data_IF_371499188414
#
_entry.id   IF_371499188414
#
_cell.length_a   1.000
_cell.length_b   1.000
_cell.length_c   1.000
_cell.angle_alpha   90.00
_cell.angle_beta   90.00
_cell.angle_gamma   90.00
#
_symmetry.space_group_name_H-M   'P 1'
#
loop_
_entity.id
_entity.type
_entity.pdbx_description
1 polymer ?
#
# COMPACT_ATOMS: atom_id res chain seq x y z
N UNK A 1 -18.07 -3.51 -6.44
CA UNK A 1 -17.43 -2.04 -6.82
C UNK A 1 -16.82 -2.19 -7.48
N UNK A 2 -16.55 -0.95 -8.67
CA UNK A 2 -15.33 -1.02 -9.78
C UNK A 2 -14.41 0.30 -9.28
N UNK A 3 -13.61 -0.10 -10.03
CA UNK A 3 -12.54 0.74 -10.52
C UNK A 3 -10.92 -0.12 -11.75
N UNK A 4 -10.72 0.78 -11.69
CA UNK A 4 -9.58 0.14 -12.69
C UNK A 4 -8.29 -0.52 -12.08
N UNK A 5 -7.93 0.25 -11.06
CA UNK A 5 -7.22 -0.70 -10.05
C UNK A 5 -7.40 -0.24 -8.78
N UNK A 6 -7.22 -1.53 -8.21
CA UNK A 6 -7.13 -1.19 -6.20
C UNK A 6 -5.72 -0.99 -5.52
N UNK A 7 -5.50 -0.31 -4.83
CA UNK A 7 -3.95 -0.37 -4.22
C UNK A 7 -4.28 -0.80 -2.98
N UNK A 8 -3.71 -1.91 -2.73
CA UNK A 8 -4.14 -3.04 -1.59
C UNK A 8 -2.73 -2.72 -0.56
N UNK A 9 -2.66 -1.72 0.33
CA UNK A 9 -2.12 -1.43 1.38
C UNK A 9 -1.48 -2.73 2.13
N UNK A 10 -0.57 -2.65 2.65
CA UNK A 10 -0.14 -4.32 2.93
C UNK A 10 -0.42 -6.05 2.57
N UNK A 11 0.36 -6.66 2.72
CA UNK A 11 0.04 -7.98 2.85
C UNK A 11 -1.39 -8.52 2.45
N UNK A 12 -1.77 -8.68 4.30
CA UNK A 12 -3.39 -9.01 4.37
C UNK A 12 -4.33 -8.49 4.10
N UNK A 13 -4.02 -6.92 3.47
CA UNK A 13 -4.95 -6.17 2.52
C UNK A 13 -5.13 -6.95 1.16
N UNK A 14 -3.73 -7.07 0.62
CA UNK A 14 -3.94 -7.68 -0.64
C UNK A 14 -4.92 -9.07 -1.12
N UNK A 15 -4.55 -9.69 0.21
CA UNK A 15 -5.21 -11.30 0.51
C UNK A 15 -6.70 -10.77 0.26
N UNK A 16 -7.09 -10.24 1.08
CA UNK A 16 -8.91 -9.24 1.33
C UNK A 16 -8.94 -9.51 0.26
N UNK A 17 -8.38 -8.09 -0.84
CA UNK A 17 -9.00 -7.50 -2.25
C UNK A 17 -9.05 -8.73 -2.98
N UNK A 18 -7.98 -9.52 -2.86
CA UNK A 18 -7.91 -11.05 -4.23
C UNK A 18 -9.03 -11.74 -3.53
N UNK A 19 -9.35 -12.14 -2.37
CA UNK A 19 -10.92 -13.00 -2.08
C UNK A 19 -12.20 -12.06 -2.49
N UNK A 20 -12.23 -10.66 -2.24
CA UNK A 20 -13.73 -9.84 -2.73
C UNK A 20 -13.25 -10.01 -3.86
N UNK A 21 -12.77 -9.65 -4.78
CA UNK A 21 -12.57 -9.64 -6.29
C UNK A 21 -12.94 -11.23 -6.61
N UNK A 22 -12.47 -12.40 -6.68
CA UNK A 22 -12.68 -13.63 -6.69
C UNK A 22 -14.59 -14.12 -6.13
N UNK A 23 -15.06 -13.21 -4.92
CA UNK A 23 -16.04 -13.23 -5.00
C UNK A 23 -17.06 -12.41 -5.98
N UNK A 24 -16.54 -11.59 -6.54
CA UNK A 24 -17.41 -10.75 -7.32
C UNK A 24 -17.51 -9.21 -7.09
N UNK A 25 -16.97 -9.42 -5.91
CA UNK A 25 -18.09 -7.87 -4.91
C UNK A 25 -16.28 -6.92 -5.52
N UNK A 26 -15.11 -7.15 -6.11
CA UNK A 26 -14.15 -5.97 -6.22
C UNK A 26 -14.59 -6.60 -8.16
N UNK A 27 -14.71 -5.57 -8.80
CA UNK A 27 -14.00 -5.60 -10.04
C UNK A 27 -13.21 -4.58 -10.82
N UNK A 28 -11.92 -4.92 -11.13
CA UNK A 28 -10.80 -4.12 -11.25
C UNK A 28 -9.23 -5.04 -11.29
N UNK A 29 -7.71 -4.44 -11.63
CA UNK A 29 -6.93 -4.77 -11.38
C UNK A 29 -6.68 -4.39 -9.96
N UNK A 30 -5.83 -5.81 -9.16
CA UNK A 30 -5.17 -5.46 -8.13
C UNK A 30 -3.72 -5.08 -7.49
N UNK A 31 -3.35 -3.98 -7.51
CA UNK A 31 -1.89 -4.04 -6.74
C UNK A 31 -1.65 -4.24 -5.45
N UNK A 32 -0.26 -4.83 -4.58
CA UNK A 32 -0.18 -4.96 -3.51
C UNK A 32 0.74 -4.27 -2.97
N UNK A 33 0.74 -3.26 -2.11
CA UNK A 33 2.47 -2.97 -1.65
C UNK A 33 2.63 -3.81 -0.07
N UNK A 34 4.14 -4.40 -0.32
CA UNK A 34 4.55 -5.20 0.95
C UNK A 34 5.42 -4.06 1.21
N UNK A 35 5.50 -4.37 2.66
CA UNK A 35 6.02 -3.73 3.94
C UNK A 35 7.58 -4.46 4.51
N UNK A 36 8.21 -4.02 4.86
CA UNK A 36 8.78 -5.19 6.04
C UNK A 36 8.35 -6.08 7.08
N UNK A 37 7.19 -5.51 7.51
CA UNK A 37 6.60 -6.59 8.65
C UNK A 37 6.15 -7.55 7.75
N UNK A 38 5.43 -7.49 6.74
CA UNK A 38 4.76 -8.28 6.15
C UNK A 38 5.67 -9.76 5.32
N UNK A 39 6.67 -9.28 5.19
CA UNK A 39 7.40 -10.34 4.85
C UNK A 39 9.03 -10.73 5.66
N UNK A 40 8.79 -10.53 7.00
CA UNK A 40 9.86 -10.71 7.81
C UNK A 40 9.12 -10.91 9.33
N UNK A 41 8.19 -10.81 9.60
CA UNK A 41 7.65 -10.89 10.98
C UNK A 41 7.29 -12.70 10.32
N UNK A 42 7.52 -13.32 11.74
CA UNK A 42 7.53 -14.87 11.95
C UNK A 42 5.88 -15.19 12.02
N UNK A 43 5.58 -14.49 12.92
CA UNK A 43 3.80 -14.50 13.04
C UNK A 43 3.68 -14.15 12.00
N UNK A 44 2.96 -12.98 10.93
CA UNK A 44 2.43 -13.06 9.58
C UNK A 44 3.17 -13.79 9.09
N UNK A 45 3.96 -14.33 8.73
CA UNK A 45 4.40 -15.12 7.55
C UNK A 45 3.80 -16.72 7.89
N UNK A 46 3.46 -17.35 9.43
CA UNK A 46 3.32 -18.36 10.11
C UNK A 46 1.66 -18.17 9.39
N UNK A 47 1.25 -17.39 9.33
CA UNK A 47 -0.18 -17.44 9.09
C UNK A 47 -0.78 -16.89 7.90
N UNK A 48 0.05 -15.95 6.51
CA UNK A 48 -0.47 -15.67 5.67
C UNK A 48 0.59 -16.22 4.33
N UNK A 49 1.86 -17.16 4.77
CA UNK A 49 2.50 -17.21 3.49
C UNK A 49 1.51 -18.23 2.66
N UNK A 50 0.40 -19.30 2.77
CA UNK A 50 -0.27 -19.94 1.89
C UNK A 50 -1.02 -19.09 0.75
N UNK A 51 -1.85 -17.98 1.74
CA UNK A 51 -2.46 -16.81 1.13
C UNK A 51 -2.07 -15.96 0.59
N UNK A 52 -0.42 -15.76 0.71
CA UNK A 52 0.67 -15.20 -0.39
C UNK A 52 1.05 -15.60 -1.52
N UNK A 53 0.79 -16.92 -1.73
CA UNK A 53 0.79 -17.71 -2.92
C UNK A 53 -0.44 -17.69 -3.94
N UNK A 54 -1.64 -17.76 -2.53
CA UNK A 54 -2.94 -17.67 -3.83
C UNK A 54 -2.55 -16.38 -3.85
N UNK A 55 -2.61 -15.23 -3.68
CA UNK A 55 -2.56 -13.63 -3.68
C UNK A 55 -1.25 -13.67 -4.93
N UNK A 56 -0.49 -14.09 -4.83
CA UNK A 56 0.62 -14.40 -6.24
C UNK A 56 0.13 -14.75 -7.52
N UNK A 57 -1.06 -15.66 -7.56
CA UNK A 57 -1.89 -16.74 -8.45
C UNK A 57 -2.75 -15.20 -9.14
N UNK A 58 -3.52 -14.98 -8.02
CA UNK A 58 -5.01 -14.25 -8.50
C UNK A 58 -4.47 -12.46 -8.96
N UNK A 59 -3.33 -12.34 -7.74
CA UNK A 59 -3.49 -10.35 -7.78
C UNK A 59 -2.10 -10.63 -9.13
N UNK A 60 -2.36 -8.95 -9.57
CA UNK A 60 -1.85 -8.54 -11.08
C UNK A 60 -0.54 -8.09 -10.81
N UNK A 61 -0.18 -7.38 -9.64
CA UNK A 61 1.12 -6.91 -9.26
C UNK A 61 1.48 -6.47 -7.68
N UNK A 62 2.80 -6.99 -7.64
CA UNK A 62 2.75 -6.83 -6.31
C UNK A 62 4.08 -6.07 -6.26
N UNK A 63 4.13 -5.04 -4.75
CA UNK A 63 4.93 -3.68 -4.62
C UNK A 63 5.66 -3.49 -3.71
N UNK A 64 6.69 -4.54 -3.40
CA UNK A 64 7.78 -4.48 -2.17
C UNK A 64 8.13 -3.25 -1.91
N UNK A 65 8.28 -2.64 -0.91
CA UNK A 65 9.60 -1.39 -0.97
C UNK A 65 10.58 -1.54 -1.28
N UNK A 66 11.67 -2.68 -1.36
CA UNK A 66 12.51 -2.93 -1.42
C UNK A 66 13.41 -4.16 -2.53
N UNK A 67 14.74 -4.14 -2.79
CA UNK A 67 14.86 -5.19 -3.90
C UNK A 67 15.25 -6.44 -2.64
N UNK A 68 15.72 -6.21 -1.09
CA UNK A 68 15.63 -7.62 -0.62
C UNK A 68 14.09 -8.08 -0.33
N UNK A 69 13.46 -7.58 -0.23
CA UNK A 69 11.61 -7.67 -0.42
C UNK A 69 11.15 -8.60 -1.34
N UNK A 70 11.41 -7.77 -2.66
CA UNK A 70 11.55 -8.63 -4.17
C UNK A 70 12.20 -9.75 -3.78
N UNK A 71 13.23 -10.12 -3.41
CA UNK A 71 14.24 -11.31 -3.31
C UNK A 71 13.40 -12.69 -2.72
N UNK A 72 12.32 -11.96 -1.22
CA UNK A 72 11.77 -12.66 -0.63
C UNK A 72 10.35 -12.98 -1.10
N UNK A 73 9.94 -11.87 -1.85
CA UNK A 73 8.87 -12.57 -2.42
C UNK A 73 8.96 -13.44 -3.80
N UNK A 74 9.75 -13.78 -4.65
CA UNK A 74 10.25 -14.62 -5.48
C UNK A 74 10.88 -15.85 -4.90
N UNK A 75 11.24 -15.90 -3.69
CA UNK A 75 11.30 -17.26 -2.96
C UNK A 75 9.95 -17.65 -2.65
N UNK A 76 9.51 -17.39 -2.33
CA UNK A 76 7.83 -17.53 -1.77
C UNK A 76 6.96 -17.64 -3.08
N UNK A 77 7.62 -18.14 -4.13
CA UNK A 77 6.60 -18.11 -5.15
C UNK A 77 6.14 -17.07 -6.32
N UNK A 78 6.58 -15.82 -5.93
CA UNK A 78 5.92 -14.79 -6.95
C UNK A 78 6.79 -14.95 -7.84
N UNK A 79 5.49 -14.58 -8.94
CA UNK A 79 6.31 -14.96 -10.36
C UNK A 79 7.29 -13.51 -10.66
N UNK A 80 8.61 -13.26 -11.02
CA UNK A 80 8.94 -11.62 -11.10
C UNK A 80 8.28 -10.94 -12.00
N UNK A 81 8.29 -11.26 -13.32
CA UNK A 81 7.30 -10.35 -13.76
C UNK A 81 5.92 -9.63 -13.08
N UNK A 82 5.29 -9.74 -12.31
CA UNK A 82 3.94 -9.70 -11.62
C UNK A 82 5.07 -8.26 -10.24
N UNK A 83 6.23 -8.57 -9.66
CA UNK A 83 6.80 -7.94 -9.18
C UNK A 83 7.77 -6.29 -9.61
N UNK A 84 7.20 -5.62 -9.16
CA UNK A 84 7.90 -4.01 -9.63
C UNK A 84 8.33 -3.40 -8.28
N UNK A 85 9.54 -2.85 -7.85
CA UNK A 85 10.13 -2.32 -6.44
C UNK A 85 9.59 -1.09 -6.56
N UNK A 86 8.48 -0.85 -5.88
CA UNK A 86 8.11 0.99 -5.15
C UNK A 86 8.54 1.22 -3.88
N UNK A 87 9.77 2.09 -3.80
CA UNK A 87 10.60 2.33 -2.74
C UNK A 87 9.62 4.04 -2.39
N UNK A 88 9.46 3.78 -0.87
CA UNK A 88 8.75 4.66 -0.15
C UNK A 88 9.76 6.11 -0.09
N UNK A 89 8.80 7.24 -0.51
CA UNK A 89 9.04 8.53 -0.67
C UNK A 89 8.90 8.86 1.19
N UNK A 90 9.99 9.79 1.98
CA UNK A 90 9.25 10.86 2.61
C UNK A 90 9.53 12.16 2.00
N UNK A 91 8.03 12.98 2.56
CA UNK A 91 7.97 14.43 2.51
C UNK A 91 9.08 14.62 3.13
N UNK A 92 9.68 16.12 1.92
CA UNK A 92 11.24 16.58 2.31
C UNK A 92 10.75 17.33 3.32
N UNK A 93 9.75 18.58 3.25
CA UNK A 93 8.94 19.50 3.60
C UNK A 93 9.03 19.20 5.60
N UNK A 94 8.99 18.06 6.09
CA UNK A 94 8.81 17.74 7.36
C UNK A 94 10.15 17.33 7.98
N UNK A 95 11.10 17.25 7.37
CA UNK A 95 12.82 16.98 7.68
C UNK A 95 13.58 18.10 7.34
N UNK A 96 13.83 19.06 6.70
CA UNK A 96 14.17 20.16 6.78
C UNK A 96 13.97 20.84 7.43
N UNK A 97 14.56 21.62 8.64
CA UNK A 97 14.23 22.73 9.88
C UNK A 97 13.93 23.95 8.28
N UNK A 98 13.01 24.43 8.33
CA UNK A 98 13.01 25.80 7.80
C UNK A 98 13.62 26.79 7.77
N UNK A 99 15.17 26.79 7.06
CA UNK A 99 16.11 27.78 7.41
C UNK A 99 15.08 29.44 7.19
N UNK A 100 14.64 29.81 8.05
CA UNK A 100 14.40 31.42 8.30
C UNK A 100 13.22 31.64 7.96
N UNK A 101 12.39 32.03 8.46
CA UNK A 101 11.17 33.25 8.48
C UNK A 101 10.90 34.05 9.55
N UNK A 102 12.01 35.01 9.98
CA UNK A 102 11.46 35.99 10.64
C UNK A 102 10.72 36.73 10.10
N UNK A 103 9.63 37.33 10.00
CA UNK A 103 8.59 38.16 9.54
C UNK A 103 8.07 38.04 8.55
N UNK A 104 6.38 38.29 8.38
CA UNK A 104 5.64 38.39 7.29
C UNK A 104 4.56 36.78 6.48
N UNK A 105 3.36 37.03 6.82
CA UNK A 105 1.83 37.71 7.56
C UNK A 105 1.18 36.55 7.29
N UNK A 106 -0.15 36.74 8.40
CA UNK A 106 -1.25 36.56 8.03
C UNK A 106 -1.84 35.63 7.28
N UNK A 107 -2.42 34.25 7.16
CA UNK A 107 -3.76 33.90 6.30
C UNK A 107 -3.43 32.83 7.21
N UNK A 108 -4.36 32.51 8.36
CA UNK A 108 -5.58 32.64 8.07
C UNK A 108 -6.35 30.61 7.55
N UNK A 109 -6.48 29.74 8.25
CA UNK A 109 -7.69 29.43 8.40
C UNK A 109 -7.53 28.22 9.34
N UNK A 110 -8.58 27.91 10.38
CA UNK A 110 -9.26 26.99 10.96
C UNK A 110 -9.01 25.56 10.56
N UNK A 111 -8.41 24.54 10.26
CA UNK A 111 -8.84 23.49 10.66
C UNK A 111 -8.27 22.74 11.90
N UNK A 112 -9.73 22.80 12.52
CA UNK A 112 -9.72 21.75 14.29
C UNK A 112 -9.51 20.32 14.20
N UNK A 113 -8.16 20.42 14.91
CA UNK A 113 -7.67 18.70 15.64
C UNK A 113 -9.12 17.87 15.88
N UNK A 114 -8.70 16.62 15.35
CA UNK A 114 -9.77 15.52 15.88
C UNK A 114 -8.75 14.37 16.02
N UNK A 115 -8.65 14.01 17.61
CA UNK A 115 -7.81 12.79 17.49
C UNK A 115 -8.91 11.12 17.37
N UNK A 116 -9.04 10.13 16.86
CA UNK A 116 -8.85 9.07 17.11
C UNK A 116 -8.15 7.59 16.47
N UNK A 117 -7.16 7.10 17.00
CA UNK A 117 -6.47 5.95 16.65
C UNK A 117 -7.85 5.24 16.07
N UNK A 118 -8.06 4.67 15.70
CA UNK A 118 -8.48 3.20 14.63
C UNK A 118 -8.10 2.86 13.48
N UNK A 119 -7.06 2.15 13.02
CA UNK A 119 -6.59 1.53 12.01
C UNK A 119 -8.02 1.13 10.97
N UNK A 120 -8.08 2.27 10.66
CA UNK A 120 -8.56 2.26 9.35
C UNK A 120 -8.27 1.78 7.96
N UNK A 121 -8.41 0.54 7.42
CA UNK A 121 -7.91 -0.13 6.30
C UNK A 121 -8.02 1.00 5.15
N UNK A 122 -7.08 1.77 4.76
CA UNK A 122 -7.10 2.94 3.83
C UNK A 122 -6.98 2.53 2.08
N UNK A 123 -8.26 2.12 1.73
CA UNK A 123 -8.61 2.09 0.41
C UNK A 123 -9.02 3.59 -0.64
N UNK A 124 -7.35 4.09 -1.29
CA UNK A 124 -7.70 5.36 -1.97
C UNK A 124 -8.23 5.20 -3.19
N UNK A 125 -9.60 5.82 -2.99
CA UNK A 125 -10.04 5.77 -4.76
C UNK A 125 -9.74 7.20 -5.50
N UNK A 126 -9.11 6.96 -5.91
CA UNK A 126 -8.77 8.33 -7.03
C UNK A 126 -9.98 8.56 -7.58
N UNK A 127 -10.09 9.90 -7.86
CA UNK A 127 -11.77 9.77 -8.79
C UNK A 127 -10.75 10.45 -10.23
N UNK A 128 -11.41 10.23 -11.07
CA UNK A 128 -11.20 10.34 -12.56
C UNK A 128 -10.39 11.86 -12.64
N UNK A 129 -9.74 12.27 -13.63
CA UNK A 129 -9.46 13.34 -14.05
C UNK A 129 -10.04 13.60 -15.59
N UNK A 130 -10.99 14.16 -15.26
CA UNK A 130 -12.24 14.48 -16.19
C UNK A 130 -11.15 15.36 -17.53
N UNK A 131 -11.94 14.96 -19.19
CA UNK A 131 -11.25 15.70 -20.23
C UNK A 131 -11.27 16.95 -20.31
#
# INVERSE_FOLDING_TARGET
MWADVFIAHFGPAGVTAAKLRELGVLRGKIATIFHGIDISSREVLSHYTPEYQQLFRRGDLMLPISDLWAGRLKSMGCPPEKIAVSRMGRRHDAFYPSFGESARDAAGDDFRRAPDRKKKACMWRLKPVGN
#
